data_IF_906645497490
#
_entry.id   IF_906645497490
#
_cell.length_a   1.000
_cell.length_b   1.000
_cell.length_c   1.000
_cell.angle_alpha   90.00
_cell.angle_beta   90.00
_cell.angle_gamma   90.00
#
_symmetry.space_group_name_H-M   'P 1'
#
loop_
_entity.id
_entity.type
_entity.pdbx_description
1 polymer ?
#
# COMPACT_ATOMS: atom_id res chain seq x y z
N UNK A 1 31.87 -13.46 -5.25
CA UNK A 1 32.24 -12.36 -5.98
C UNK A 1 33.73 -13.05 -6.44
N UNK A 2 34.30 -13.93 -6.23
CA UNK A 2 35.80 -13.89 -6.25
C UNK A 2 36.04 -15.34 -7.36
N UNK A 3 34.94 -15.63 -8.59
CA UNK A 3 35.42 -17.02 -8.86
C UNK A 3 35.17 -16.65 -10.33
N UNK A 4 34.61 -15.36 -10.80
CA UNK A 4 34.10 -15.26 -12.26
C UNK A 4 35.45 -14.51 -13.15
N UNK A 5 36.76 -13.53 -12.06
CA UNK A 5 37.33 -13.24 -12.98
C UNK A 5 38.62 -14.42 -13.66
N UNK A 6 38.34 -15.50 -13.38
CA UNK A 6 39.44 -16.31 -13.96
C UNK A 6 39.00 -16.92 -15.60
N UNK A 7 37.89 -16.68 -15.98
CA UNK A 7 37.31 -17.00 -17.38
C UNK A 7 37.66 -16.40 -18.46
N UNK A 8 38.08 -14.93 -18.12
CA UNK A 8 38.32 -13.70 -19.18
C UNK A 8 39.35 -13.91 -19.76
N UNK A 9 40.80 -14.31 -19.20
CA UNK A 9 41.77 -13.98 -19.20
C UNK A 9 42.63 -13.94 -20.62
N UNK A 10 42.01 -14.96 -21.64
CA UNK A 10 42.32 -14.94 -23.14
C UNK A 10 41.70 -14.54 -24.64
N UNK A 11 40.55 -14.22 -24.08
CA UNK A 11 39.63 -13.32 -25.54
C UNK A 11 39.84 -11.96 -25.63
N UNK A 12 40.55 -12.10 -27.48
CA UNK A 12 40.61 -10.44 -28.06
C UNK A 12 39.11 -10.07 -27.77
N UNK A 13 39.60 -9.07 -28.36
CA UNK A 13 38.01 -7.97 -28.49
C UNK A 13 37.62 -8.38 -29.93
N UNK A 14 37.83 -8.95 -31.29
CA UNK A 14 37.25 -9.89 -32.01
C UNK A 14 36.56 -11.05 -31.60
N UNK A 15 37.15 -11.77 -31.05
CA UNK A 15 36.53 -13.01 -30.66
C UNK A 15 35.30 -12.57 -29.91
N UNK A 16 35.53 -11.31 -28.64
CA UNK A 16 34.43 -10.89 -27.61
C UNK A 16 32.83 -10.51 -28.66
N UNK A 17 33.67 -9.83 -29.94
CA UNK A 17 32.91 -9.12 -30.90
C UNK A 17 31.80 -10.41 -31.51
N UNK A 18 33.19 -12.08 -31.88
CA UNK A 18 31.40 -12.70 -32.65
C UNK A 18 31.34 -13.76 -31.58
N UNK A 19 31.31 -14.16 -30.77
CA UNK A 19 30.89 -14.64 -29.80
C UNK A 19 29.17 -13.85 -29.35
N UNK A 20 29.30 -12.16 -29.26
CA UNK A 20 27.98 -11.53 -28.93
C UNK A 20 27.09 -11.16 -30.41
N UNK A 21 27.75 -11.17 -31.50
CA UNK A 21 26.94 -11.70 -32.85
C UNK A 21 26.36 -12.74 -33.30
N UNK A 22 26.79 -14.06 -32.19
CA UNK A 22 26.61 -15.15 -32.44
C UNK A 22 25.09 -15.62 -31.64
N UNK A 23 25.37 -14.58 -30.51
CA UNK A 23 24.03 -14.80 -29.33
C UNK A 23 22.97 -14.06 -29.42
N UNK A 24 23.03 -13.27 -31.49
CA UNK A 24 21.85 -12.39 -31.31
C UNK A 24 21.20 -13.34 -32.57
N UNK A 25 20.19 -12.75 -33.03
CA UNK A 25 18.77 -12.93 -34.31
C UNK A 25 19.76 -12.39 -35.64
N UNK A 26 19.79 -13.55 -36.59
CA UNK A 26 20.45 -13.54 -37.82
C UNK A 26 20.05 -11.75 -37.90
N UNK A 27 18.93 -11.10 -37.72
CA UNK A 27 18.13 -9.69 -38.32
C UNK A 27 19.07 -8.61 -37.70
N UNK A 28 19.44 -9.01 -36.26
CA UNK A 28 20.19 -7.94 -34.96
C UNK A 28 21.31 -8.09 -35.62
N UNK A 29 22.17 -9.32 -35.71
CA UNK A 29 23.59 -9.40 -35.95
C UNK A 29 23.94 -8.98 -37.46
N UNK A 30 22.93 -9.15 -38.20
CA UNK A 30 23.19 -7.95 -39.60
C UNK A 30 23.07 -6.32 -39.82
N UNK A 31 21.93 -6.17 -39.11
CA UNK A 31 21.70 -4.36 -38.31
C UNK A 31 23.24 -3.66 -37.92
N UNK A 32 23.70 -4.92 -36.88
CA UNK A 32 25.50 -3.89 -36.64
C UNK A 32 26.43 -4.64 -37.73
N UNK A 33 26.05 -5.37 -38.24
CA UNK A 33 27.55 -5.61 -39.36
C UNK A 33 27.44 -4.85 -40.47
N UNK A 34 26.05 -4.38 -40.90
CA UNK A 34 26.23 -3.08 -41.58
C UNK A 34 26.86 -1.61 -41.29
N UNK A 35 27.08 -1.60 -40.35
CA UNK A 35 27.82 -0.37 -39.37
C UNK A 35 29.64 -1.12 -39.37
N UNK A 36 29.62 -1.90 -39.93
CA UNK A 36 31.64 -2.35 -39.93
C UNK A 36 32.08 -1.98 -40.86
N UNK A 37 32.94 -1.92 -40.70
CA UNK A 37 34.11 -1.57 -41.93
C UNK A 37 34.04 -3.18 -42.80
N UNK A 38 34.22 -2.67 -44.27
CA UNK A 38 34.52 -4.20 -44.66
C UNK A 38 35.93 -5.00 -43.97
N UNK A 39 37.21 -4.54 -43.97
CA UNK A 39 38.07 -5.45 -43.15
C UNK A 39 37.93 -5.39 -41.73
N UNK A 40 36.60 -4.94 -41.13
CA UNK A 40 36.05 -5.57 -39.68
C UNK A 40 35.45 -6.41 -39.80
N UNK A 41 34.19 -6.55 -40.58
CA UNK A 41 33.27 -7.83 -41.48
C UNK A 41 34.19 -8.76 -41.73
N UNK A 42 35.67 -8.96 -42.21
CA UNK A 42 36.20 -10.05 -42.78
C UNK A 42 37.20 -10.75 -41.45
N UNK A 43 37.43 -9.72 -40.66
CA UNK A 43 37.91 -10.04 -39.16
C UNK A 43 37.12 -11.03 -37.99
N UNK A 44 36.06 -10.25 -37.95
CA UNK A 44 34.85 -10.59 -37.09
C UNK A 44 34.41 -12.03 -37.55
N UNK A 45 33.98 -11.63 -39.14
CA UNK A 45 33.66 -13.24 -39.88
C UNK A 45 34.86 -14.38 -39.59
N UNK A 46 35.97 -14.26 -39.82
CA UNK A 46 36.92 -15.47 -39.57
C UNK A 46 36.72 -15.49 -38.20
N UNK A 47 36.55 -14.94 -37.27
CA UNK A 47 36.35 -15.30 -36.10
C UNK A 47 35.40 -15.89 -35.65
N UNK A 48 33.81 -15.07 -36.13
CA UNK A 48 32.93 -16.12 -35.47
C UNK A 48 32.69 -17.89 -36.47
N UNK A 49 33.68 -17.91 -37.37
CA UNK A 49 33.71 -19.24 -38.24
C UNK A 49 34.92 -19.96 -37.37
N UNK A 50 35.69 -19.76 -36.73
CA UNK A 50 36.97 -20.46 -35.85
C UNK A 50 36.20 -20.90 -34.55
N UNK A 51 35.58 -20.17 -33.48
CA UNK A 51 35.15 -20.38 -32.76
C UNK A 51 33.93 -21.64 -32.82
N UNK A 52 34.41 -22.74 -32.63
CA UNK A 52 33.64 -24.00 -32.65
C UNK A 52 32.92 -24.64 -31.21
N UNK A 53 33.51 -23.96 -30.08
CA UNK A 53 33.78 -24.72 -28.55
C UNK A 53 32.42 -23.30 -27.81
N UNK A 54 31.66 -23.05 -27.57
CA UNK A 54 30.95 -21.89 -27.09
C UNK A 54 30.75 -22.39 -25.35
N UNK A 55 31.46 -22.50 -24.60
CA UNK A 55 30.77 -22.78 -23.32
C UNK A 55 30.05 -21.89 -22.40
N UNK A 56 28.52 -22.19 -21.83
CA UNK A 56 27.47 -21.44 -21.31
C UNK A 56 28.16 -20.30 -21.10
N UNK A 57 29.23 -20.18 -20.06
CA UNK A 57 29.91 -19.61 -19.27
C UNK A 57 31.32 -18.64 -19.97
N UNK A 58 31.55 -18.82 -20.88
CA UNK A 58 32.06 -17.75 -21.75
C UNK A 58 31.09 -16.91 -22.28
N UNK A 59 30.14 -17.11 -22.83
CA UNK A 59 28.82 -16.76 -23.54
C UNK A 59 28.67 -15.50 -22.22
N UNK A 60 28.37 -15.76 -21.05
CA UNK A 60 27.91 -15.26 -20.19
C UNK A 60 28.65 -14.00 -19.46
N UNK A 61 29.99 -14.22 -19.79
CA UNK A 61 31.26 -13.58 -19.45
C UNK A 61 31.23 -12.56 -19.96
N UNK A 62 31.29 -12.99 -21.30
CA UNK A 62 31.37 -11.94 -23.02
C UNK A 62 30.25 -10.66 -22.74
N UNK A 63 29.01 -11.20 -22.19
CA UNK A 63 27.89 -10.34 -22.21
C UNK A 63 27.58 -9.88 -20.62
N UNK A 64 28.12 -10.09 -20.03
CA UNK A 64 28.93 -8.95 -19.06
C UNK A 64 29.56 -8.16 -18.85
N UNK A 65 31.04 -8.98 -19.32
CA UNK A 65 31.51 -7.66 -19.52
C UNK A 65 31.04 -6.23 -20.77
N UNK A 66 30.51 -6.73 -21.73
CA UNK A 66 29.88 -6.27 -22.67
C UNK A 66 28.93 -4.92 -21.97
N UNK A 67 28.19 -5.45 -21.32
CA UNK A 67 27.55 -4.67 -20.42
C UNK A 67 28.03 -3.91 -19.33
N UNK A 68 29.07 -4.16 -18.80
CA UNK A 68 30.18 -3.42 -18.02
C UNK A 68 30.50 -2.57 -18.79
N UNK A 69 31.21 -2.30 -19.98
CA UNK A 69 31.96 -1.57 -21.44
C UNK A 69 30.92 -0.68 -21.22
N UNK A 70 29.59 -0.93 -21.68
CA UNK A 70 28.72 0.04 -22.58
C UNK A 70 28.41 0.82 -21.44
N UNK A 71 27.82 0.06 -20.23
CA UNK A 71 27.55 1.64 -18.79
C UNK A 71 28.39 2.42 -18.76
N UNK A 72 30.24 2.19 -19.40
CA UNK A 72 30.99 3.29 -19.69
C UNK A 72 30.71 4.40 -20.73
N UNK A 73 30.50 3.93 -21.82
CA UNK A 73 30.65 4.92 -22.64
C UNK A 73 29.03 5.12 -23.16
N UNK A 74 28.19 4.86 -22.77
CA UNK A 74 26.34 4.89 -22.80
C UNK A 74 26.63 5.90 -21.38
N UNK A 75 26.01 7.09 -21.11
CA UNK A 75 25.19 7.58 -20.02
C UNK A 75 24.22 7.02 -20.38
N UNK A 76 23.76 6.12 -20.06
CA UNK A 76 22.06 5.50 -19.76
C UNK A 76 21.43 6.40 -19.27
N UNK A 77 21.06 7.34 -19.97
CA UNK A 77 20.73 8.72 -19.75
C UNK A 77 20.20 9.83 -20.94
N UNK A 78 20.79 9.43 -22.02
CA UNK A 78 20.20 9.93 -23.17
C UNK A 78 19.78 9.21 -24.42
N UNK A 79 18.67 8.61 -24.63
CA UNK A 79 18.02 8.32 -25.36
C UNK A 79 17.47 6.73 -24.55
N UNK A 80 17.26 6.44 -23.71
CA UNK A 80 16.49 5.40 -22.70
C UNK A 80 14.99 6.14 -23.15
N UNK A 81 14.31 7.05 -23.00
CA UNK A 81 13.58 7.96 -23.22
C UNK A 81 12.91 7.64 -24.58
N UNK A 82 13.54 7.76 -25.82
CA UNK A 82 12.95 7.71 -26.83
C UNK A 82 12.47 6.06 -27.18
N UNK A 83 13.30 5.29 -26.64
CA UNK A 83 13.24 3.82 -26.82
C UNK A 83 11.88 3.21 -25.75
N UNK A 84 12.31 3.54 -24.62
CA UNK A 84 10.77 3.53 -23.75
C UNK A 84 9.63 3.97 -24.35
N UNK A 85 9.63 4.89 -24.81
CA UNK A 85 8.71 5.79 -25.50
C UNK A 85 7.92 4.57 -26.88
N UNK A 86 9.18 4.96 -27.78
CA UNK A 86 8.71 3.63 -29.29
C UNK A 86 8.13 2.23 -28.53
N UNK A 87 8.83 1.96 -28.03
CA UNK A 87 8.54 0.86 -27.30
C UNK A 87 6.93 0.34 -26.29
N UNK A 88 6.79 1.21 -25.93
CA UNK A 88 4.95 1.46 -25.27
C UNK A 88 4.43 1.88 -25.88
N UNK A 89 4.37 2.59 -26.79
CA UNK A 89 3.71 3.14 -28.54
C UNK A 89 3.06 1.99 -29.19
N UNK A 90 4.28 1.23 -29.40
CA UNK A 90 4.17 -0.20 -30.37
C UNK A 90 3.00 -0.77 -29.10
N UNK A 91 3.25 -1.46 -28.04
CA UNK A 91 2.22 -2.36 -27.13
C UNK A 91 1.18 -1.87 -26.67
N UNK A 92 1.11 -0.46 -26.64
CA UNK A 92 -0.26 -0.01 -26.02
C UNK A 92 -0.82 1.03 -26.47
N UNK A 93 -0.44 1.38 -27.97
CA UNK A 93 -1.09 2.47 -28.78
C UNK A 93 -0.59 4.19 -27.96
N UNK A 94 -0.87 4.91 -29.46
CA UNK A 94 -0.06 6.05 -28.90
C UNK A 94 -0.86 7.40 -28.22
N UNK A 95 -1.88 7.22 -27.47
CA UNK A 95 -2.58 7.79 -26.09
C UNK A 95 -2.24 7.15 -25.16
N UNK A 96 -2.32 5.74 -24.83
CA UNK A 96 -2.04 5.47 -23.47
C UNK A 96 -0.22 5.46 -23.57
N UNK A 97 0.23 5.15 -24.11
CA UNK A 97 2.13 5.05 -24.08
C UNK A 97 1.88 6.67 -24.06
N UNK A 98 1.83 7.74 -24.64
CA UNK A 98 2.55 9.37 -23.87
C UNK A 98 1.72 9.38 -22.72
N UNK A 99 0.73 9.24 -22.37
CA UNK A 99 0.58 9.02 -20.89
C UNK A 99 1.86 8.29 -19.71
N UNK A 100 1.80 6.74 -20.42
CA UNK A 100 2.75 6.30 -19.18
C UNK A 100 4.53 6.91 -19.40
N UNK A 101 4.96 7.21 -20.67
CA UNK A 101 5.83 8.12 -20.86
C UNK A 101 5.93 9.19 -20.23
N UNK A 102 5.51 9.92 -20.40
CA UNK A 102 5.62 11.28 -20.04
C UNK A 102 5.19 10.98 -18.20
N UNK A 103 4.75 10.01 -17.68
CA UNK A 103 4.72 9.67 -16.49
C UNK A 103 6.14 9.07 -15.76
N UNK A 104 6.61 8.00 -17.01
CA UNK A 104 7.86 7.72 -16.53
C UNK A 104 9.35 9.15 -16.60
N UNK A 105 9.06 9.20 -18.07
CA UNK A 105 10.22 10.42 -18.47
C UNK A 105 9.64 11.34 -17.52
N UNK A 106 8.89 12.92 -17.01
CA UNK A 106 9.38 13.59 -16.23
C UNK A 106 9.29 13.03 -14.88
N UNK A 107 10.26 11.73 -14.37
CA UNK A 107 11.04 12.03 -13.13
C UNK A 107 10.63 12.02 -11.93
N UNK A 108 9.31 11.77 -11.36
CA UNK A 108 9.45 12.06 -10.05
C UNK A 108 8.94 13.52 -9.63
N UNK A 109 9.47 14.71 -10.80
CA UNK A 109 9.22 15.95 -10.41
C UNK A 109 8.18 16.96 -10.69
N UNK A 110 7.24 16.20 -11.33
CA UNK A 110 5.78 16.48 -11.69
C UNK A 110 4.66 16.01 -10.75
N UNK A 111 5.08 14.90 -10.09
CA UNK A 111 4.34 14.14 -9.14
C UNK A 111 4.10 14.66 -7.65
N UNK A 112 5.07 15.87 -7.24
CA UNK A 112 4.70 16.62 -5.81
C UNK A 112 4.31 17.27 -6.04
N UNK A 113 4.29 18.42 -7.18
CA UNK A 113 3.52 19.73 -7.35
C UNK A 113 2.00 19.55 -8.12
N UNK A 114 1.71 18.42 -9.20
CA UNK A 114 0.24 17.54 -9.47
C UNK A 114 -0.61 17.08 -8.22
N UNK A 115 0.19 16.74 -7.08
CA UNK A 115 -0.54 16.15 -5.70
C UNK A 115 -0.92 17.11 -4.93
N UNK A 116 -0.25 18.59 -5.12
CA UNK A 116 -0.67 19.34 -4.57
C UNK A 116 -2.14 20.41 -4.86
N UNK A 117 -3.00 19.83 -6.35
CA UNK A 117 -3.36 20.62 -7.02
C UNK A 117 -4.94 19.95 -5.98
N UNK A 118 -4.88 18.56 -5.79
CA UNK A 118 -5.95 17.81 -5.43
C UNK A 118 -5.77 17.55 -3.72
N UNK A 119 -5.17 18.61 -3.07
CA UNK A 119 -4.55 18.22 -1.66
C UNK A 119 -5.61 19.58 -0.82
N UNK A 120 -6.23 19.35 -0.11
CA UNK A 120 -7.02 20.88 0.65
C UNK A 120 -5.92 21.85 0.80
N UNK A 121 -6.40 23.20 0.37
CA UNK A 121 -5.41 24.55 0.81
C UNK A 121 -4.93 24.41 2.18
N UNK A 122 -5.51 24.00 3.00
CA UNK A 122 -5.36 23.98 4.72
C UNK A 122 -3.53 23.14 5.18
N UNK A 123 -3.54 21.80 4.34
CA UNK A 123 -2.41 20.71 4.01
C UNK A 123 -1.77 21.21 3.30
N UNK A 124 -1.77 21.82 1.89
CA UNK A 124 -0.72 22.55 1.51
C UNK A 124 -0.06 23.46 2.23
N UNK A 125 -0.67 24.52 2.93
CA UNK A 125 -0.44 25.82 3.80
C UNK A 125 0.71 25.11 5.12
N UNK A 126 0.53 23.89 5.30
CA UNK A 126 1.09 23.18 6.46
C UNK A 126 2.25 22.57 5.96
N UNK A 127 2.74 22.40 4.85
CA UNK A 127 3.19 21.63 4.17
C UNK A 127 4.58 22.86 4.35
N UNK A 128 3.94 23.96 3.32
CA UNK A 128 4.91 24.99 3.04
C UNK A 128 5.45 25.79 3.91
N UNK A 129 4.19 26.05 5.03
CA UNK A 129 4.82 27.61 5.82
C UNK A 129 6.35 27.42 6.38
N UNK A 130 6.67 26.51 6.43
CA UNK A 130 8.40 26.40 6.72
C UNK A 130 9.31 26.47 6.35
N UNK A 131 8.79 26.26 4.85
CA UNK A 131 9.62 25.90 3.83
C UNK A 131 10.18 27.57 3.58
N UNK A 132 11.20 27.40 2.78
CA UNK A 132 11.67 28.90 2.24
C UNK A 132 11.12 29.96 1.21
N UNK A 133 10.73 31.15 1.51
CA UNK A 133 10.04 31.64 0.95
C UNK A 133 10.26 31.09 -0.40
N UNK A 134 11.49 31.51 -1.41
CA UNK A 134 11.05 30.84 -2.91
C UNK A 134 10.49 29.08 -3.18
N UNK A 135 10.47 28.75 -2.22
CA UNK A 135 9.80 27.11 -2.12
C UNK A 135 7.89 27.87 -1.99
N UNK A 136 7.46 28.49 -1.23
CA UNK A 136 6.34 29.13 -1.09
C UNK A 136 5.63 29.54 -2.28
N UNK A 137 6.62 30.69 -2.69
CA UNK A 137 6.61 31.28 -4.30
C UNK A 137 6.18 30.09 -5.18
N UNK A 138 6.92 29.70 -5.78
CA UNK A 138 6.89 28.77 -6.39
C UNK A 138 5.78 27.72 -6.53
N UNK A 139 5.51 27.24 -5.76
CA UNK A 139 3.89 26.41 -5.19
C UNK A 139 2.95 27.30 -5.32
N UNK A 140 2.76 28.17 -4.64
CA UNK A 140 1.34 29.29 -4.81
C UNK A 140 1.59 29.86 -6.65
N UNK A 141 2.59 29.87 -7.28
CA UNK A 141 2.43 30.25 -8.59
C UNK A 141 2.09 29.05 -9.77
N UNK A 142 2.23 27.79 -8.91
CA UNK A 142 1.83 26.93 -9.83
C UNK A 142 0.37 26.20 -9.48
N UNK A 143 -0.22 25.72 -8.67
CA UNK A 143 -1.42 25.94 -8.08
C UNK A 143 -2.77 26.71 -8.59
N UNK A 144 -3.65 26.37 -8.87
CA UNK A 144 -4.82 26.97 -9.40
C UNK A 144 -4.82 28.61 -8.35
N UNK A 145 -5.46 29.70 -9.01
CA UNK A 145 -5.54 30.88 -8.32
C UNK A 145 -6.64 31.18 -7.06
N UNK A 146 -7.51 30.22 -7.16
CA UNK A 146 -8.69 30.01 -6.03
C UNK A 146 -7.96 29.27 -4.52
N UNK A 147 -7.02 28.24 -5.17
CA UNK A 147 -6.24 27.72 -4.08
C UNK A 147 -5.46 28.11 -3.82
N UNK A 148 -4.61 29.14 -4.16
CA UNK A 148 -3.38 29.91 -3.76
C UNK A 148 -3.68 31.29 -2.66
N UNK A 149 -5.03 31.72 -3.29
CA UNK A 149 -5.48 32.24 -2.17
C UNK A 149 -5.84 32.33 -1.18
N UNK A 150 -6.49 31.09 -1.38
CA UNK A 150 -7.11 30.32 0.54
C UNK A 150 -6.10 29.80 1.13
N UNK A 151 -4.90 29.51 0.13
CA UNK A 151 -3.66 29.08 1.05
C UNK A 151 -2.79 30.18 2.21
N UNK A 152 -2.49 31.47 1.06
CA UNK A 152 -2.39 32.60 1.67
C UNK A 152 -3.17 32.95 3.11
N UNK A 153 -4.21 32.89 3.35
CA UNK A 153 -4.71 33.32 4.42
C UNK A 153 -4.28 32.54 5.44
N UNK A 154 -3.36 31.63 5.59
CA UNK A 154 -3.18 30.87 6.68
C UNK A 154 -1.53 31.44 7.40
N UNK A 155 -0.96 32.54 6.19
CA UNK A 155 0.52 33.11 6.41
C UNK A 155 0.11 34.37 7.32
N UNK A 156 0.88 35.39 7.71
CA UNK A 156 0.59 36.70 8.54
C UNK A 156 0.67 37.43 7.41
N UNK A 157 0.21 38.59 7.84
CA UNK A 157 -0.26 39.13 6.41
C UNK A 157 1.09 40.31 6.01
N UNK A 158 1.90 40.13 6.63
CA UNK A 158 3.54 40.87 6.25
C UNK A 158 3.85 39.81 5.05
N UNK A 159 4.00 38.39 5.27
CA UNK A 159 4.66 37.57 4.90
C UNK A 159 3.53 37.40 3.90
N UNK A 160 2.98 37.26 3.62
CA UNK A 160 1.38 37.35 2.51
C UNK A 160 2.02 38.23 1.42
N UNK A 161 2.13 39.21 2.23
CA UNK A 161 2.31 40.29 0.99
C UNK A 161 3.75 40.27 0.36
N UNK A 162 5.14 39.77 0.65
CA UNK A 162 6.32 39.87 0.67
C UNK A 162 6.09 38.28 -0.46
N UNK A 163 5.11 37.30 -0.33
CA UNK A 163 5.13 36.14 -1.47
C UNK A 163 4.38 36.77 -2.50
N UNK A 164 3.24 37.68 -2.22
CA UNK A 164 2.62 38.23 -3.70
C UNK A 164 3.60 38.84 -3.83
N UNK A 165 4.49 39.62 -3.24
CA UNK A 165 5.55 40.57 -4.38
C UNK A 165 6.40 39.93 -4.98
N UNK A 166 6.82 38.60 -4.25
CA UNK A 166 7.99 37.83 -5.44
C UNK A 166 7.13 36.92 -6.31
N UNK A 167 6.10 36.30 -6.61
CA UNK A 167 5.11 35.87 -7.16
C UNK A 167 4.95 37.14 -8.36
N UNK A 168 4.70 38.21 -8.50
CA UNK A 168 4.52 39.24 -9.60
C UNK A 168 6.07 39.50 -9.74
N UNK A 169 7.12 39.27 -9.48
CA UNK A 169 8.76 39.40 -9.56
C UNK A 169 9.06 38.07 -10.78
N UNK A 170 8.51 37.49 -10.57
CA UNK A 170 8.81 35.82 -10.70
C UNK A 170 9.01 35.73 -12.52
N UNK A 171 10.22 35.74 -12.81
CA UNK A 171 10.50 35.63 -14.60
C UNK A 171 10.53 33.66 -14.85
N UNK A 172 11.43 33.11 -14.08
CA UNK A 172 11.78 31.97 -14.66
C UNK A 172 12.29 31.03 -13.20
N UNK A 173 12.05 29.68 -13.33
CA UNK A 173 11.49 28.91 -11.95
C UNK A 173 13.47 28.53 -12.13
N UNK A 174 13.89 28.73 -11.13
CA UNK A 174 15.40 27.34 -11.12
C UNK A 174 15.03 26.29 -11.31
N UNK A 175 15.81 25.52 -12.02
CA UNK A 175 15.66 23.63 -11.81
C UNK A 175 16.19 22.98 -10.29
N UNK A 176 16.98 23.73 -10.05
CA UNK A 176 17.73 23.84 -8.41
C UNK A 176 16.70 23.60 -7.43
N UNK A 177 15.40 24.41 -7.74
CA UNK A 177 14.18 24.90 -6.38
C UNK A 177 12.96 23.68 -6.84
N UNK A 178 12.87 23.37 -8.06
CA UNK A 178 11.96 22.67 -8.42
C UNK A 178 12.11 21.01 -7.90
N UNK A 179 13.69 20.66 -8.52
CA UNK A 179 14.43 19.18 -7.35
C UNK A 179 14.08 19.32 -5.90
N UNK A 180 14.33 20.56 -5.13
CA UNK A 180 14.00 20.52 -3.67
C UNK A 180 13.01 20.40 -3.48
N UNK A 181 11.98 21.33 -4.04
CA UNK A 181 10.67 21.04 -3.95
C UNK A 181 10.02 19.29 -4.07
N UNK A 182 10.79 19.02 -4.74
CA UNK A 182 10.30 17.73 -4.96
C UNK A 182 10.67 16.41 -3.98
N UNK A 183 12.43 16.51 -3.45
CA UNK A 183 12.69 16.12 -2.49
C UNK A 183 12.11 16.83 -0.62
N UNK A 184 11.25 17.54 -0.84
CA UNK A 184 10.35 18.29 0.46
C UNK A 184 8.95 17.72 0.38
N UNK A 185 8.69 17.41 -1.23
CA UNK A 185 7.35 16.28 -1.53
C UNK A 185 7.72 14.59 -1.10
N UNK A 186 8.80 14.41 -1.09
CA UNK A 186 9.07 13.12 -1.44
C UNK A 186 9.25 12.62 0.33
N UNK A 187 10.16 13.61 1.25
CA UNK A 187 10.29 13.59 2.28
C UNK A 187 8.65 13.76 3.09
N UNK A 188 7.71 14.43 2.48
CA UNK A 188 6.43 14.56 3.10
C UNK A 188 5.73 13.69 3.17
N UNK A 189 5.50 12.89 1.40
CA UNK A 189 5.10 11.69 1.38
C UNK A 189 5.53 10.37 1.49
N UNK A 190 6.71 10.48 2.23
CA UNK A 190 7.67 9.62 3.17
C UNK A 190 7.23 9.30 4.04
N UNK A 191 7.11 10.77 4.72
CA UNK A 191 6.81 11.04 6.40
C UNK A 191 5.01 10.49 6.03
N UNK A 192 4.08 10.89 4.94
CA UNK A 192 2.47 10.93 4.90
C UNK A 192 2.24 9.85 4.53
N UNK A 193 3.02 8.57 4.10
CA UNK A 193 2.85 6.95 4.51
C UNK A 193 2.01 6.88 5.46
N UNK A 194 2.10 7.69 6.53
CA UNK A 194 1.74 8.24 7.63
C UNK A 194 0.38 9.44 7.72
N UNK A 195 0.02 10.14 6.61
CA UNK A 195 -1.11 11.25 6.58
C UNK A 195 -1.87 11.44 5.18
N UNK A 196 -2.00 10.11 5.23
CA UNK A 196 -3.90 9.56 4.85
C UNK A 196 -3.72 8.23 5.18
N UNK A 197 -3.22 8.05 6.90
CA UNK A 197 -4.04 6.90 6.98
C UNK A 197 -5.81 7.60 7.55
N UNK A 198 -6.54 6.46 5.96
CA UNK A 198 -7.52 6.03 6.32
C UNK A 198 -7.18 5.45 8.18
N UNK A 199 -7.98 5.52 9.24
CA UNK A 199 -7.59 4.98 10.40
C UNK A 199 -7.76 3.97 10.46
N UNK A 200 -6.29 2.88 9.88
CA UNK A 200 -6.71 2.04 9.65
C UNK A 200 -5.85 1.46 10.70
N UNK A 201 -6.55 0.90 11.90
CA UNK A 201 -5.16 0.75 12.84
C UNK A 201 -6.25 1.35 14.49
N UNK A 202 -5.75 1.11 15.28
CA UNK A 202 -6.24 1.65 16.71
C UNK A 202 -6.61 0.53 17.72
N UNK A 203 -6.75 0.74 18.57
CA UNK A 203 -7.22 -0.04 19.96
C UNK A 203 -8.19 -1.05 19.43
N UNK A 204 -9.33 -0.18 18.49
CA UNK A 204 -10.61 -0.56 18.23
C UNK A 204 -10.54 -1.78 17.01
N UNK A 205 -9.30 -1.53 16.07
CA UNK A 205 -8.83 -2.71 15.03
C UNK A 205 -8.22 -4.09 15.76
N UNK A 206 -7.25 -3.24 16.62
CA UNK A 206 -6.54 -4.51 17.79
C UNK A 206 -7.44 -5.60 17.97
N UNK A 207 -8.98 -4.30 18.82
CA UNK A 207 -9.88 -5.27 19.65
C UNK A 207 -10.52 -6.69 18.42
N UNK A 208 -10.78 -5.86 17.28
CA UNK A 208 -11.57 -6.46 16.44
C UNK A 208 -10.77 -7.96 16.04
N UNK A 209 -9.38 -7.53 15.79
CA UNK A 209 -8.04 -8.67 15.69
C UNK A 209 -8.71 -9.88 16.82
N UNK A 210 -8.63 -9.26 17.58
CA UNK A 210 -8.40 -10.35 18.76
C UNK A 210 -9.67 -10.66 19.11
N UNK A 211 -10.67 -10.23 19.43
CA UNK A 211 -12.42 -10.94 18.91
C UNK A 211 -12.62 -12.35 18.32
N UNK A 212 -11.44 -12.09 17.01
CA UNK A 212 -11.49 -13.40 16.18
C UNK A 212 -10.29 -13.88 15.88
N UNK A 213 -9.29 -13.76 17.39
CA UNK A 213 -8.19 -14.97 17.49
C UNK A 213 -9.25 -16.26 18.47
N UNK A 214 -8.25 -17.17 18.59
CA UNK A 214 -8.53 -18.19 20.00
C UNK A 214 -8.28 -17.74 20.73
N UNK A 215 -9.37 -18.55 21.55
CA UNK A 215 -8.85 -17.51 23.64
C UNK A 215 -7.23 -18.00 24.07
N UNK A 216 -7.00 -18.95 23.40
CA UNK A 216 -6.00 -19.27 24.12
C UNK A 216 -4.33 -18.56 23.71
N UNK A 217 -4.66 -18.04 22.52
CA UNK A 217 -3.14 -17.12 21.55
C UNK A 217 -4.27 -15.60 22.18
N UNK A 218 -5.26 -15.51 22.69
CA UNK A 218 -6.06 -14.10 22.71
C UNK A 218 -5.29 -13.93 24.10
N UNK A 219 -5.71 -14.99 25.52
CA UNK A 219 -5.11 -14.71 26.71
C UNK A 219 -3.38 -14.39 26.58
N UNK A 220 -2.90 -15.49 26.05
CA UNK A 220 -2.06 -15.42 25.60
C UNK A 220 -1.17 -13.66 25.25
N UNK A 221 -1.60 -13.00 24.48
CA UNK A 221 -1.48 -12.07 23.75
C UNK A 221 -1.86 -10.77 24.77
N UNK A 222 -2.91 -11.05 25.16
CA UNK A 222 -3.67 -10.02 26.31
C UNK A 222 -2.34 -9.88 27.62
N UNK A 223 -2.14 -11.29 28.04
CA UNK A 223 -1.24 -11.19 29.17
C UNK A 223 0.37 -10.13 28.83
N UNK A 224 0.94 -10.68 27.19
CA UNK A 224 2.07 -10.01 26.95
C UNK A 224 1.84 -8.31 26.91
N UNK A 225 0.66 -7.83 26.70
CA UNK A 225 -0.16 -6.64 26.33
C UNK A 225 0.08 -5.65 27.82
N UNK A 226 -0.46 -6.19 28.85
CA UNK A 226 -0.72 -6.10 29.84
C UNK A 226 0.70 -6.20 30.51
N UNK A 227 1.63 -6.87 30.46
CA UNK A 227 3.14 -6.49 31.07
C UNK A 227 3.80 -5.30 30.11
N UNK A 228 3.47 -5.27 29.01
CA UNK A 228 3.85 -3.84 28.73
C UNK A 228 3.39 -2.48 28.72
N UNK A 229 2.09 -2.37 28.40
CA UNK A 229 1.70 -1.37 29.19
C UNK A 229 -0.11 -1.49 29.40
N UNK A 230 -0.44 -1.67 30.51
CA UNK A 230 -1.16 -2.10 31.48
C UNK A 230 -2.97 -1.32 31.08
N UNK A 231 -2.01 -0.27 30.42
CA UNK A 231 -3.27 1.01 30.42
C UNK A 231 -4.04 0.75 28.59
N UNK A 232 -3.38 0.22 28.04
CA UNK A 232 -3.28 -0.44 26.21
C UNK A 232 -4.07 -1.65 26.83
N UNK A 233 -3.74 -2.22 27.02
CA UNK A 233 -4.50 -3.92 27.73
C UNK A 233 -6.04 -3.74 27.90
N UNK A 234 -6.03 -2.71 29.07
CA UNK A 234 -7.62 -2.25 29.84
C UNK A 234 -8.24 -1.62 27.98
N UNK A 235 -7.88 -0.31 27.46
CA UNK A 235 -8.40 0.19 26.17
C UNK A 235 -8.88 -0.90 25.36
N UNK A 236 -7.71 -2.13 25.03
CA UNK A 236 -8.55 -2.75 23.50
C UNK A 236 -9.29 -4.17 24.44
N UNK A 237 -9.22 -4.53 25.76
CA UNK A 237 -9.98 -4.82 26.45
C UNK A 237 -11.71 -4.68 26.55
N UNK A 238 -11.86 -3.28 26.88
CA UNK A 238 -12.98 -2.68 27.15
C UNK A 238 -13.66 -2.06 25.46
N UNK A 239 -12.80 -2.59 24.42
CA UNK A 239 -12.70 -1.83 23.14
C UNK A 239 -13.54 -3.57 22.51
N UNK A 240 -13.23 -4.94 23.29
CA UNK A 240 -13.74 -6.11 22.97
C UNK A 240 -14.99 -6.79 23.46
N UNK A 241 -15.82 -6.47 22.35
CA UNK A 241 -17.16 -6.72 22.45
C UNK A 241 -17.32 -7.99 22.89
N UNK A 242 -17.41 -9.03 23.92
CA UNK A 242 -17.43 -10.70 24.15
C UNK A 242 -18.72 -10.58 24.59
N UNK A 243 -19.57 -11.87 23.89
CA UNK A 243 -20.33 -12.33 23.77
C UNK A 243 -21.58 -12.40 25.06
N UNK A 244 -20.66 -12.57 26.56
CA UNK A 244 -21.81 -12.61 27.42
C UNK A 244 -22.28 -10.37 27.62
N UNK A 245 -21.52 -9.85 26.67
CA UNK A 245 -22.09 -8.14 26.53
C UNK A 245 -23.39 -8.24 25.88
N UNK A 246 -23.73 -9.38 24.88
CA UNK A 246 -25.06 -9.05 24.82
C UNK A 246 -26.16 -9.05 26.16
N UNK A 247 -25.83 -9.46 27.13
CA UNK A 247 -26.46 -9.37 27.70
C UNK A 247 -26.77 -7.65 27.98
N UNK A 248 -26.30 -7.14 28.10
CA UNK A 248 -26.84 -5.30 27.92
C UNK A 248 -27.31 -4.98 26.93
N UNK A 249 -27.64 -5.26 25.56
CA UNK A 249 -27.83 -5.45 25.01
C UNK A 249 -29.69 -5.18 24.82
N UNK A 250 -30.66 -3.73 24.47
CA UNK A 250 -31.72 -3.94 24.93
C UNK A 250 -32.68 -5.13 24.27
N UNK A 251 -33.66 -4.82 24.55
CA UNK A 251 -34.61 -6.38 23.81
C UNK A 251 -34.76 -5.92 22.53
N UNK A 252 -35.31 -5.08 21.73
CA UNK A 252 -35.44 -4.81 20.52
C UNK A 252 -33.92 -5.68 19.80
N UNK A 253 -32.86 -5.42 20.58
CA UNK A 253 -31.66 -5.60 19.74
C UNK A 253 -31.38 -6.87 19.63
N UNK A 254 -31.95 -7.50 20.86
CA UNK A 254 -31.76 -8.75 21.31
C UNK A 254 -32.85 -9.82 20.15
N UNK A 255 -33.80 -8.95 19.65
CA UNK A 255 -35.27 -9.79 18.71
C UNK A 255 -34.20 -9.37 17.66
N UNK A 256 -33.87 -8.35 17.29
CA UNK A 256 -32.94 -8.43 15.73
C UNK A 256 -32.24 -9.43 15.63
N UNK A 257 -31.24 -9.43 16.67
CA UNK A 257 -29.84 -10.92 16.75
C UNK A 257 -30.28 -11.98 16.17
N UNK A 258 -31.74 -12.57 17.22
CA UNK A 258 -32.47 -13.65 17.39
C UNK A 258 -32.84 -13.84 15.94
N UNK A 259 -33.22 -13.27 14.99
CA UNK A 259 -33.74 -12.99 13.80
C UNK A 259 -32.70 -13.14 12.57
N UNK A 260 -31.95 -12.83 12.81
CA UNK A 260 -30.19 -12.96 11.55
C UNK A 260 -29.55 -14.00 12.14
N UNK A 261 -29.44 -14.59 12.94
CA UNK A 261 -28.73 -16.02 13.48
C UNK A 261 -29.12 -17.04 13.49
N UNK A 262 -28.14 -18.13 12.56
CA UNK A 262 -28.52 -19.26 11.66
C UNK A 262 -28.87 -19.96 13.75
N UNK A 263 -30.52 -21.01 13.43
CA UNK A 263 -30.39 -21.81 14.49
C UNK A 263 -29.43 -22.66 15.32
N UNK A 264 -28.82 -23.12 14.35
CA UNK A 264 -27.45 -24.22 14.72
C UNK A 264 -26.62 -23.65 15.44
N UNK A 265 -26.30 -22.60 15.29
CA UNK A 265 -25.14 -21.38 15.52
C UNK A 265 -25.77 -20.80 17.15
N UNK A 266 -27.03 -20.58 17.21
CA UNK A 266 -28.11 -20.19 18.33
C UNK A 266 -27.52 -21.37 19.66
N UNK A 267 -27.93 -22.51 19.18
CA UNK A 267 -28.01 -24.14 19.96
C UNK A 267 -26.72 -24.05 20.36
N UNK A 268 -25.64 -24.04 19.38
CA UNK A 268 -24.11 -24.13 20.08
C UNK A 268 -23.88 -23.09 20.78
N UNK A 269 -23.99 -22.03 20.52
CA UNK A 269 -23.34 -20.79 21.92
C UNK A 269 -24.37 -20.76 23.13
N UNK A 270 -25.50 -20.86 22.73
CA UNK A 270 -26.30 -20.85 24.26
C UNK A 270 -25.69 -22.16 25.18
N UNK A 271 -25.58 -23.23 24.78
CA UNK A 271 -25.02 -24.18 25.71
C UNK A 271 -23.63 -23.83 26.26
N UNK A 272 -22.94 -22.94 25.98
CA UNK A 272 -22.03 -22.46 26.62
C UNK A 272 -21.85 -20.69 26.77
N UNK A 273 -23.61 -20.36 26.91
CA UNK A 273 -23.67 -19.09 27.60
C UNK A 273 -23.94 -18.84 28.64
N UNK A 274 -23.61 -17.97 29.71
CA UNK A 274 -24.13 -17.73 31.07
C UNK A 274 -25.89 -17.61 31.11
N UNK A 275 -25.72 -18.23 32.40
CA UNK A 275 -27.55 -17.92 32.86
C UNK A 275 -27.87 -16.85 32.55
N UNK A 276 -27.67 -15.68 33.07
CA UNK A 276 -28.23 -14.54 32.30
C UNK A 276 -28.50 -14.16 31.25
N UNK A 277 -27.52 -14.08 30.21
CA UNK A 277 -27.85 -13.68 28.62
C UNK A 277 -28.80 -14.85 28.23
N UNK A 278 -28.79 -16.56 28.84
CA UNK A 278 -29.13 -17.29 28.15
C UNK A 278 -31.31 -17.07 28.55
N UNK A 279 -31.56 -16.55 29.93
CA UNK A 279 -32.70 -15.91 30.17
C UNK A 279 -33.26 -15.20 29.16
N UNK A 280 -31.96 -13.88 29.28
CA UNK A 280 -32.48 -12.65 28.28
C UNK A 280 -33.10 -12.95 26.64
N UNK A 281 -32.42 -14.02 26.37
CA UNK A 281 -32.28 -14.82 25.14
C UNK A 281 -33.97 -15.46 24.60
N UNK A 282 -34.12 -15.83 25.91
CA UNK A 282 -35.50 -16.95 25.70
C UNK A 282 -36.38 -15.53 26.41
N UNK A 283 -36.40 -15.28 27.11
CA UNK A 283 -37.33 -13.79 27.25
C UNK A 283 -37.73 -12.87 25.82
N UNK A 284 -36.90 -13.06 24.74
CA UNK A 284 -36.95 -12.31 23.22
C UNK A 284 -37.43 -12.71 22.62
N UNK A 285 -37.99 -14.13 22.80
CA UNK A 285 -38.53 -15.55 21.44
C UNK A 285 -40.09 -15.23 21.53
N UNK A 286 -40.61 -16.23 20.73
CA UNK A 286 -41.96 -16.39 21.15
C UNK A 286 -42.17 -17.76 21.61
N UNK A 287 -43.04 -17.96 22.89
CA UNK A 287 -43.06 -19.16 23.88
C UNK A 287 -42.57 -20.63 23.15
N UNK A 288 -42.84 -20.58 22.18
CA UNK A 288 -43.11 -22.36 21.34
C UNK A 288 -41.75 -22.13 20.95
N UNK A 289 -41.01 -20.76 20.35
CA UNK A 289 -39.50 -21.28 19.89
C UNK A 289 -38.53 -21.40 21.27
N UNK A 290 -39.09 -20.74 22.05
CA UNK A 290 -37.69 -20.75 23.38
C UNK A 290 -38.06 -22.26 24.23
N UNK A 291 -39.13 -22.58 24.03
CA UNK A 291 -39.78 -23.94 24.35
C UNK A 291 -38.64 -24.85 23.74
N UNK A 292 -39.31 -25.36 21.86
CA UNK A 292 -38.30 -25.69 21.53
C UNK A 292 -36.33 -25.43 21.48
N UNK A 293 -36.17 -24.28 21.39
CA UNK A 293 -34.85 -24.35 21.85
C UNK A 293 -33.97 -25.03 23.38
N UNK A 294 -34.92 -25.09 24.28
CA UNK A 294 -34.81 -26.31 25.69
C UNK A 294 -34.90 -27.12 25.19
N UNK A 295 -35.62 -27.83 24.38
CA UNK A 295 -35.99 -29.29 24.10
C UNK A 295 -34.66 -29.00 23.18
N UNK A 296 -34.27 -28.96 22.64
CA UNK A 296 -32.67 -28.99 21.59
C UNK A 296 -31.68 -28.68 22.70
N UNK A 297 -31.40 -27.87 23.56
CA UNK A 297 -30.20 -28.28 24.06
C UNK A 297 -30.27 -28.98 25.02
N UNK A 298 -31.43 -29.34 25.82
CA UNK A 298 -31.28 -30.56 26.43
C UNK A 298 -31.38 -32.11 25.58
N UNK A 299 -31.68 -32.11 24.69
CA UNK A 299 -30.92 -33.02 23.56
C UNK A 299 -29.42 -33.04 23.23
N UNK A 300 -29.47 -32.10 23.11
CA UNK A 300 -27.68 -31.89 22.77
C UNK A 300 -26.76 -32.21 23.48
N UNK A 301 -26.07 -33.27 23.64
CA UNK A 301 -24.73 -34.12 23.95
C UNK A 301 -23.84 -33.12 24.63
N UNK A 302 -22.24 -33.70 24.59
CA UNK A 302 -21.60 -32.59 24.84
C UNK A 302 -20.54 -32.30 23.83
N UNK A 303 -20.95 -30.97 23.93
CA UNK A 303 -20.20 -30.27 22.55
C UNK A 303 -18.23 -30.33 22.88
N UNK A 304 -17.82 -29.68 21.82
CA UNK A 304 -16.28 -29.24 22.06
C UNK A 304 -16.70 -27.92 22.33
N UNK A 305 -15.61 -27.10 22.93
CA UNK A 305 -15.75 -25.52 23.37
C UNK A 305 -15.48 -24.94 21.97
N UNK A 306 -14.36 -25.10 21.21
CA UNK A 306 -14.36 -24.91 19.73
C UNK A 306 -15.75 -24.41 19.05
N UNK A 307 -16.48 -25.34 19.06
CA UNK A 307 -17.95 -25.35 18.32
C UNK A 307 -18.87 -23.88 19.06
N UNK A 308 -18.34 -24.36 20.21
CA UNK A 308 -19.50 -23.37 21.32
C UNK A 308 -18.73 -21.59 20.87
N UNK A 309 -17.19 -21.71 20.56
CA UNK A 309 -16.63 -20.49 20.33
C UNK A 309 -16.61 -19.89 19.06
N UNK A 310 -17.16 -20.66 17.91
CA UNK A 310 -17.22 -20.73 16.56
C UNK A 310 -18.77 -19.96 16.56
N UNK A 311 -19.45 -20.55 16.91
CA UNK A 311 -20.60 -20.55 17.09
C UNK A 311 -20.87 -19.08 18.03
N UNK A 312 -20.50 -18.50 18.81
CA UNK A 312 -20.73 -17.31 19.56
C UNK A 312 -19.80 -16.22 19.10
N UNK A 313 -18.76 -16.31 18.22
CA UNK A 313 -18.24 -16.11 17.11
C UNK A 313 -19.35 -15.36 15.92
N UNK A 314 -20.06 -16.22 15.21
CA UNK A 314 -21.23 -16.29 14.72
C UNK A 314 -22.10 -15.29 14.93
N UNK A 315 -22.63 -15.34 16.26
CA UNK A 315 -23.65 -14.46 16.32
C UNK A 315 -22.76 -12.75 17.08
N UNK A 316 -21.47 -13.20 17.45
CA UNK A 316 -21.13 -11.37 17.72
C UNK A 316 -20.72 -10.77 16.58
N UNK A 317 -20.80 -11.51 15.25
CA UNK A 317 -20.74 -11.02 13.26
C UNK A 317 -21.99 -10.25 13.09
N UNK A 318 -23.17 -10.95 13.79
CA UNK A 318 -24.36 -10.48 13.46
C UNK A 318 -24.91 -9.70 13.79
N UNK A 319 -24.45 -9.46 15.61
CA UNK A 319 -24.70 -8.31 15.79
C UNK A 319 -23.46 -7.25 15.87
N UNK A 320 -22.00 -7.32 15.84
CA UNK A 320 -22.16 -6.07 15.09
C UNK A 320 -22.15 -5.56 13.57
N UNK A 321 -22.78 -6.60 12.51
CA UNK A 321 -22.98 -6.29 11.46
C UNK A 321 -24.49 -5.16 11.57
N UNK A 322 -25.24 -5.53 12.32
CA UNK A 322 -26.68 -5.07 12.97
C UNK A 322 -26.31 -3.63 13.80
N UNK A 323 -25.09 -3.51 14.23
CA UNK A 323 -24.82 -2.25 15.15
C UNK A 323 -23.88 -1.28 13.52
N UNK A 324 -23.36 -1.61 13.10
CA UNK A 324 -22.50 -0.72 12.00
C UNK A 324 -24.18 -0.13 10.86
N UNK A 325 -25.15 -1.59 10.56
CA UNK A 325 -26.31 -0.63 9.96
C UNK A 325 -27.34 0.19 11.12
N UNK A 326 -26.62 0.59 12.15
CA UNK A 326 -27.91 1.43 13.43
C UNK A 326 -29.28 0.29 13.63
N UNK A 327 -29.19 -0.95 13.29
CA UNK A 327 -30.66 -1.12 13.62
C UNK A 327 -30.40 -1.93 15.05
N UNK A 328 -29.03 -2.04 16.20
CA UNK A 328 -29.30 -2.24 17.17
C UNK A 328 -28.37 -1.11 17.76
N UNK A 329 -27.66 -0.72 19.30
CA UNK A 329 -26.84 -0.79 19.90
C UNK A 329 -26.39 -1.46 20.80
N UNK A 330 -24.96 -1.44 20.30
CA UNK A 330 -24.26 -2.43 21.45
C UNK A 330 -24.24 -1.33 22.75
N UNK A 331 -24.26 -1.89 23.92
CA UNK A 331 -24.08 -1.03 24.81
C UNK A 331 -22.12 -1.53 25.36
N UNK A 332 -21.49 -0.48 25.43
CA UNK A 332 -20.62 -0.41 25.56
C UNK A 332 -19.27 0.59 24.62
N UNK A 333 -19.86 0.91 23.65
CA UNK A 333 -19.43 2.26 23.36
C UNK A 333 -19.82 3.34 24.38
N UNK A 334 -18.15 3.98 24.80
CA UNK A 334 -18.71 4.88 26.28
C UNK A 334 -19.43 5.97 26.26
N UNK A 335 -19.71 6.26 27.33
CA UNK A 335 -20.69 7.18 27.93
C UNK A 335 -19.93 8.52 27.40
N UNK A 336 -20.11 9.22 26.33
CA UNK A 336 -20.22 10.42 26.09
C UNK A 336 -19.92 10.91 24.73
N UNK A 337 -21.27 10.68 23.25
CA UNK A 337 -21.12 11.62 22.52
C UNK A 337 -22.62 11.61 21.94
N UNK A 338 -23.83 12.29 22.57
CA UNK A 338 -25.09 12.60 22.22
C UNK A 338 -25.53 14.07 23.04
N UNK A 339 -24.91 15.51 22.14
CA UNK A 339 -25.60 16.54 22.19
C UNK A 339 -26.74 16.10 21.22
#
# INVERSE_FOLDING_TARGET
>A
MAENENAEGTLSGIEKAAILLLSLTEQDAASIIRHLEPKQVQKVGQAMTSLTDLSQERVAAVHSSFIEEIQQYTSIGMGSEDFVRNALVAALGEDKANNLVDQIISGGASRGLEALKWMDPRQVASIILNEHPQIQTIVLSYLEPEQSAEILTQFAERDALDLVMRIATLEEVQPAALKELNEIMEKQFAGQSGAQAAKIGGLKAAADIMNYMDKTMEAALMEQIEQNDEDMASQIQDLMFVFDNLADVDDRGIQAILRDVPQEALQKALKGAEEGLREKMFANMSSRAAEMLRDDLEAMGPIRVADVETAQKEILSVARRLADSGEIMLGGGGADEFL
#
